data_IF_492799565733
#
_entry.id   IF_492799565733
#
_cell.length_a   1.000
_cell.length_b   1.000
_cell.length_c   1.000
_cell.angle_alpha   90.00
_cell.angle_beta   90.00
_cell.angle_gamma   90.00
#
_symmetry.space_group_name_H-M   'P 1'
#
loop_
_entity.id
_entity.type
_entity.pdbx_description
1 polymer ?
#
# COMPACT_ATOMS: atom_id res chain seq x y z
N UNK A 1 -2.48 7.17 -10.13
CA UNK A 1 -2.21 5.72 -10.06
C UNK A 1 -0.66 5.84 -10.06
N UNK A 2 -0.26 5.21 -8.59
CA UNK A 2 1.31 5.45 -7.99
C UNK A 2 2.06 3.76 -7.52
N UNK A 3 3.07 3.78 -7.58
CA UNK A 3 3.75 2.68 -7.07
C UNK A 3 4.74 2.75 -6.80
N UNK A 4 5.37 1.95 -5.53
CA UNK A 4 6.61 2.00 -4.73
C UNK A 4 7.34 0.45 -4.41
N UNK A 5 8.20 -0.06 -5.10
CA UNK A 5 9.20 -0.76 -4.69
C UNK A 5 9.33 -0.94 -3.07
N UNK A 6 9.09 -1.55 -2.33
CA UNK A 6 9.77 -2.19 -0.92
C UNK A 6 10.51 -3.17 -0.59
N UNK A 7 11.79 -3.01 0.20
CA UNK A 7 12.58 -4.13 0.32
C UNK A 7 11.74 -4.44 1.90
N UNK A 8 11.66 -6.20 1.88
CA UNK A 8 11.12 -7.38 2.53
C UNK A 8 11.91 -7.24 3.91
N UNK A 9 11.90 -5.78 4.87
CA UNK A 9 12.68 -5.74 6.05
C UNK A 9 12.04 -4.25 6.61
N UNK A 10 12.18 -4.21 7.64
CA UNK A 10 11.16 -3.73 8.86
C UNK A 10 10.81 -1.99 8.35
N UNK A 11 11.67 -1.52 8.01
CA UNK A 11 11.53 -0.82 7.44
C UNK A 11 10.66 0.24 6.26
N UNK A 12 10.13 -0.87 5.66
CA UNK A 12 9.26 -1.15 4.76
C UNK A 12 7.88 0.08 5.14
N UNK A 13 7.69 -0.60 6.30
CA UNK A 13 6.26 0.24 7.03
C UNK A 13 5.85 1.62 7.06
N UNK A 14 7.22 2.25 7.50
CA UNK A 14 7.31 3.52 7.37
C UNK A 14 7.54 4.47 6.33
N UNK A 15 8.10 3.81 5.49
CA UNK A 15 8.19 3.78 3.67
C UNK A 15 7.03 3.68 3.00
N UNK A 16 6.46 2.40 3.00
CA UNK A 16 4.81 2.70 3.01
C UNK A 16 3.45 3.40 3.17
N UNK A 17 3.79 4.13 4.80
CA UNK A 17 2.87 5.10 5.09
C UNK A 17 3.48 6.47 4.51
N UNK A 18 4.71 6.82 4.50
CA UNK A 18 4.97 8.34 3.97
C UNK A 18 4.91 8.24 2.70
N UNK A 19 4.86 7.35 1.51
CA UNK A 19 4.25 7.47 0.13
C UNK A 19 2.64 7.25 -0.09
N UNK A 20 2.14 6.86 0.76
CA UNK A 20 0.72 7.17 1.04
C UNK A 20 -0.02 8.27 1.34
N UNK A 21 0.86 9.00 2.41
CA UNK A 21 0.70 10.22 2.66
C UNK A 21 1.46 11.15 1.68
N UNK A 22 2.29 11.23 0.86
CA UNK A 22 2.39 12.18 0.27
C UNK A 22 1.86 12.12 -1.51
N UNK A 23 1.01 10.87 -1.69
CA UNK A 23 -0.05 10.62 -2.47
C UNK A 23 -1.21 11.11 -2.50
N UNK A 24 -1.17 10.65 -1.13
CA UNK A 24 -2.80 10.72 -1.02
C UNK A 24 -3.18 13.15 -0.61
N UNK A 25 -1.84 13.21 -0.04
CA UNK A 25 -1.72 14.61 -0.07
C UNK A 25 -2.34 15.33 -1.42
N UNK A 26 -1.40 15.19 -2.38
CA UNK A 26 -0.79 14.99 -3.75
C UNK A 26 -2.51 15.15 -4.73
N UNK A 27 -2.95 13.92 -4.22
CA UNK A 27 -4.62 14.01 -4.81
C UNK A 27 -5.75 14.51 -4.18
N UNK A 28 -5.02 15.01 -2.70
CA UNK A 28 -6.31 15.55 -2.65
C UNK A 28 -7.30 15.06 -1.28
N UNK A 29 -6.64 14.15 -1.15
CA UNK A 29 -7.42 12.62 -0.53
C UNK A 29 -7.13 13.22 1.13
N UNK A 30 -7.01 13.79 1.73
CA UNK A 30 -6.22 14.40 2.94
C UNK A 30 -7.26 13.64 4.32
N UNK A 31 -8.02 13.95 3.81
CA UNK A 31 -9.55 13.02 4.50
C UNK A 31 -9.21 11.40 4.79
N UNK A 32 -9.27 10.66 4.17
CA UNK A 32 -8.92 9.53 4.00
C UNK A 32 -7.31 8.85 4.29
N UNK A 33 -7.02 9.92 5.16
CA UNK A 33 -5.18 9.65 5.43
C UNK A 33 -5.25 8.70 6.28
N UNK A 34 -5.36 8.85 7.43
CA UNK A 34 -5.78 7.97 8.50
C UNK A 34 -5.91 6.58 8.48
N UNK A 35 -6.98 6.41 7.54
CA UNK A 35 -7.53 4.83 7.25
C UNK A 35 -6.49 4.54 6.07
N UNK A 36 -5.96 5.32 5.37
CA UNK A 36 -5.29 4.44 4.26
C UNK A 36 -3.80 4.32 4.70
N UNK A 37 -3.28 4.87 5.46
CA UNK A 37 -1.75 4.53 6.19
C UNK A 37 -2.15 3.29 7.79
N UNK A 38 -3.21 3.27 7.75
CA UNK A 38 -3.18 2.12 8.77
C UNK A 38 -3.74 0.20 8.12
N UNK A 39 -4.45 0.89 7.06
CA UNK A 39 -4.83 -0.32 5.82
C UNK A 39 -3.33 -0.57 5.26
N UNK A 40 -2.70 0.25 4.97
CA UNK A 40 -1.46 -0.22 4.25
C UNK A 40 -0.52 -0.64 5.05
N UNK A 41 -0.53 -0.33 6.43
CA UNK A 41 0.64 -0.66 7.37
C UNK A 41 0.33 -2.24 7.44
N UNK A 42 -0.98 -2.48 7.74
CA UNK A 42 -1.53 -3.88 7.80
C UNK A 42 -0.98 -4.63 6.80
N UNK A 43 -1.48 -4.29 5.30
CA UNK A 43 -1.49 -4.82 4.76
C UNK A 43 0.30 -5.46 4.13
N UNK A 44 1.10 -4.27 4.15
CA UNK A 44 2.50 -4.76 3.76
C UNK A 44 3.22 -5.52 5.29
N UNK A 45 2.43 -5.24 6.11
CA UNK A 45 3.00 -5.94 7.72
C UNK A 45 3.05 -7.31 7.15
N UNK A 46 1.62 -8.00 6.83
CA UNK A 46 1.61 -9.09 6.46
C UNK A 46 2.40 -9.50 5.70
N UNK A 47 2.64 -9.02 3.85
CA UNK A 47 3.36 -9.55 2.82
C UNK A 47 4.61 -9.32 3.63
N UNK A 48 5.29 -8.43 4.37
CA UNK A 48 6.33 -8.60 4.64
C UNK A 48 6.60 -9.97 6.11
N UNK A 49 6.16 -10.24 6.63
CA UNK A 49 6.40 -11.47 7.21
C UNK A 49 5.57 -12.79 6.72
N UNK A 50 5.02 -13.02 5.43
CA UNK A 50 4.94 -14.04 4.66
C UNK A 50 5.96 -14.17 4.06
N UNK A 51 6.94 -13.12 3.39
CA UNK A 51 7.93 -13.19 2.76
C UNK A 51 9.10 -13.49 4.04
N UNK A 52 8.78 -13.92 5.08
CA UNK A 52 10.30 -14.66 5.70
C UNK A 52 10.34 -16.11 5.42
N UNK A 53 10.67 -16.12 3.98
CA UNK A 53 11.67 -17.41 3.72
C UNK A 53 12.30 -18.19 4.61
N UNK A 54 12.45 -19.36 5.02
CA UNK A 54 13.41 -19.79 6.06
C UNK A 54 14.77 -18.95 5.51
N UNK A 55 15.53 -19.21 6.55
CA UNK A 55 17.09 -18.31 6.97
C UNK A 55 17.92 -19.41 5.56
N UNK A 56 18.60 -18.73 4.61
CA UNK A 56 19.12 -19.57 3.74
C UNK A 56 19.24 -19.03 2.04
N UNK A 57 17.98 -18.20 2.03
CA UNK A 57 18.15 -17.68 0.30
C UNK A 57 18.51 -16.22 0.29
N UNK A 58 19.67 -15.59 0.49
CA UNK A 58 20.01 -14.29 0.05
C UNK A 58 19.68 -14.24 -1.74
N UNK A 59 18.77 -13.48 -1.89
CA UNK A 59 18.96 -13.27 -3.06
C UNK A 59 17.39 -12.41 -3.71
N UNK A 60 16.84 -11.77 -2.90
CA UNK A 60 16.09 -10.73 -3.44
C UNK A 60 15.37 -9.57 -2.29
N UNK A 61 16.15 -8.84 -3.17
CA UNK A 61 16.23 -7.37 -2.03
C UNK A 61 14.84 -6.69 -1.93
N UNK A 62 13.33 -6.85 -2.93
CA UNK A 62 12.59 -6.19 -2.80
C UNK A 62 11.76 -7.56 -3.37
N UNK A 63 10.53 -8.13 -2.90
CA UNK A 63 9.85 -8.95 -2.16
C UNK A 63 8.31 -8.31 -2.03
N UNK A 64 8.14 -7.21 -1.65
CA UNK A 64 7.04 -6.62 -1.95
C UNK A 64 6.64 -5.04 -2.77
N UNK A 65 5.79 -5.20 -3.30
CA UNK A 65 5.20 -3.83 -4.07
C UNK A 65 4.06 -3.29 -3.76
N UNK A 66 4.02 -2.35 -3.63
CA UNK A 66 2.51 -0.86 -3.05
C UNK A 66 2.69 -0.14 -4.06
N UNK A 67 1.28 -0.37 -4.61
CA UNK A 67 0.47 0.23 -5.79
C UNK A 67 -0.92 1.04 -5.39
N UNK A 68 -1.21 2.10 -5.54
CA UNK A 68 -2.45 2.86 -4.86
C UNK A 68 -3.61 3.46 -6.35
N UNK A 69 -4.33 3.29 -6.81
CA UNK A 69 -5.20 3.88 -7.52
C UNK A 69 -6.64 4.47 -7.00
N UNK A 70 -6.36 5.91 -7.23
CA UNK A 70 -7.79 7.07 -6.77
C UNK A 70 -8.39 6.72 -8.08
N UNK A 71 -9.51 6.64 -7.54
CA UNK A 71 -10.97 6.42 -9.20
C UNK A 71 -11.36 7.89 -8.16
N UNK A 72 -12.68 8.32 -9.05
CA UNK A 72 -13.63 9.36 -8.77
C UNK A 72 -14.24 9.22 -7.05
N UNK A 73 -14.35 7.69 -6.94
CA UNK A 73 -15.07 7.68 -5.65
C UNK A 73 -14.47 6.91 -4.44
N UNK A 74 -13.29 6.10 -4.92
CA UNK A 74 -13.01 5.49 -4.10
C UNK A 74 -10.91 5.45 -4.19
N UNK A 75 -10.55 4.88 -3.41
CA UNK A 75 -8.88 4.24 -3.42
C UNK A 75 -8.41 3.21 -3.14
N UNK A 76 -8.28 2.49 -3.93
CA UNK A 76 -7.29 1.37 -4.08
C UNK A 76 -6.40 1.01 -3.58
N UNK A 77 -5.57 0.22 -2.75
CA UNK A 77 -4.07 0.03 -1.79
C UNK A 77 -4.12 -1.25 -2.53
N UNK A 78 -2.87 -1.61 -2.91
CA UNK A 78 -2.48 -2.90 -3.18
C UNK A 78 -1.13 -3.33 -3.22
N UNK A 79 -1.30 -4.27 -2.27
CA UNK A 79 0.03 -4.54 -1.86
C UNK A 79 0.41 -6.34 -2.32
N UNK A 80 1.72 -6.54 -3.50
CA UNK A 80 2.25 -6.98 -4.21
C UNK A 80 3.37 -7.91 -3.49
N UNK A 81 3.08 -9.18 -3.13
CA UNK A 81 4.41 -9.88 -2.52
C UNK A 81 4.44 -11.09 -3.16
N UNK A 82 5.58 -12.27 -3.50
CA UNK A 82 6.03 -13.29 -4.14
C UNK A 82 5.29 -14.85 -3.68
N UNK A 83 5.03 -14.74 -2.21
CA UNK A 83 4.02 -15.42 -1.73
C UNK A 83 2.55 -16.03 -2.04
N UNK A 84 2.77 -16.84 -3.04
CA UNK A 84 1.68 -17.87 -3.49
C UNK A 84 0.41 -18.56 -2.33
N UNK A 85 0.64 -18.27 -1.02
CA UNK A 85 -0.16 -18.41 -0.22
C UNK A 85 -1.37 -17.30 0.27
N UNK A 86 -2.58 -17.79 0.48
CA UNK A 86 -3.38 -16.67 0.58
C UNK A 86 -3.22 -16.20 1.73
N UNK A 87 -3.82 -14.96 2.10
CA UNK A 87 -3.29 -13.99 3.32
C UNK A 87 -4.26 -14.48 4.46
N UNK A 88 -3.43 -14.95 5.39
CA UNK A 88 -4.34 -15.80 6.56
C UNK A 88 -4.32 -14.98 7.82
N UNK A 89 -6.07 -15.11 7.67
CA UNK A 89 -6.34 -14.07 9.49
C UNK A 89 -5.58 -15.04 10.05
N UNK A 90 -4.46 -14.40 11.35
CA UNK A 90 -4.00 -14.54 12.34
C UNK A 90 -4.84 -13.92 13.64
N UNK A 91 -5.19 -14.75 14.30
CA UNK A 91 -5.56 -14.83 15.63
C UNK A 91 -5.21 -14.02 16.58
N UNK A 92 -4.39 -12.62 17.19
CA UNK A 92 -3.34 -12.63 18.01
C UNK A 92 -3.66 -13.18 19.28
N UNK A 93 -2.69 -13.96 19.63
CA UNK A 93 -2.10 -14.41 21.23
C UNK A 93 -2.33 -13.01 21.97
N UNK A 94 -2.72 -13.20 23.13
CA UNK A 94 -2.91 -11.60 24.56
C UNK A 94 -1.31 -11.25 24.44
N UNK A 95 -0.59 -11.46 24.11
CA UNK A 95 1.04 -10.75 24.23
C UNK A 95 1.41 -10.46 22.44
N UNK A 96 0.71 -10.88 21.54
CA UNK A 96 1.02 -10.82 20.13
C UNK A 96 0.46 -9.11 19.34
N UNK A 97 0.53 -8.20 19.38
CA UNK A 97 0.76 -7.29 18.77
C UNK A 97 0.42 -7.49 17.32
N UNK A 98 0.56 -8.52 16.48
CA UNK A 98 0.71 -8.89 15.11
C UNK A 98 -0.17 -9.44 15.12
N UNK A 99 -1.44 -9.52 15.01
CA UNK A 99 -2.62 -10.45 14.55
C UNK A 99 -3.78 -9.51 14.41
N UNK A 100 -3.69 -8.51 14.37
CA UNK A 100 -5.10 -8.01 14.18
C UNK A 100 -5.21 -7.28 12.72
N UNK A 101 -4.34 -7.81 11.98
CA UNK A 101 -4.19 -6.57 10.59
C UNK A 101 -5.17 -6.87 9.50
N UNK A 102 -5.59 -8.24 9.30
CA UNK A 102 -6.62 -8.55 8.30
C UNK A 102 -8.11 -8.13 9.06
N UNK A 103 -7.83 -8.20 10.63
CA UNK A 103 -9.51 -7.90 11.04
C UNK A 103 -9.63 -6.34 10.87
N UNK A 104 -8.46 -6.01 11.30
CA UNK A 104 -8.88 -4.06 10.88
C UNK A 104 -9.24 -3.76 9.20
N UNK A 105 -8.30 -4.59 8.64
CA UNK A 105 -8.76 -4.35 7.33
C UNK A 105 -10.14 -5.07 6.74
N UNK A 106 -10.60 -5.82 7.42
CA UNK A 106 -12.05 -6.50 7.33
C UNK A 106 -13.10 -5.00 7.50
N UNK A 107 -12.54 -4.42 9.05
CA UNK A 107 -13.56 -3.67 9.92
C UNK A 107 -13.39 -2.35 8.83
N UNK A 108 -12.21 -1.89 7.98
CA UNK A 108 -11.88 -0.26 7.64
C UNK A 108 -12.25 -0.57 5.91
N UNK A 109 -11.76 -1.53 5.77
CA UNK A 109 -12.35 -1.14 4.30
C UNK A 109 -13.27 -1.35 3.72
N UNK A 110 -14.17 -0.82 2.62
CA UNK A 110 -15.45 -1.18 2.20
C UNK A 110 -15.00 -2.28 1.32
N UNK A 111 -14.25 -2.96 0.21
CA UNK A 111 -13.61 -3.93 -0.23
C UNK A 111 -12.71 -4.39 0.29
N UNK A 112 -12.56 -5.47 -0.09
CA UNK A 112 -10.89 -5.72 0.08
C UNK A 112 -10.57 -7.58 0.09
N UNK A 113 -10.40 -7.94 -1.10
CA UNK A 113 -9.39 -9.35 -1.41
C UNK A 113 -8.43 -9.72 -1.76
N UNK A 114 -7.96 -10.71 -2.33
CA UNK A 114 -6.92 -11.32 -2.78
C UNK A 114 -6.93 -12.15 -4.22
N UNK A 115 -5.67 -12.09 -4.79
CA UNK A 115 -6.00 -12.12 -6.14
C UNK A 115 -4.38 -13.51 -6.42
N UNK A 116 -4.23 -14.11 -7.11
CA UNK A 116 -2.95 -14.76 -7.77
C UNK A 116 -2.68 -13.95 -8.99
N UNK A 117 -1.33 -13.58 -9.30
CA UNK A 117 -0.69 -13.15 -10.45
C UNK A 117 0.11 -14.09 -10.87
N UNK A 118 -0.15 -14.79 -11.55
CA UNK A 118 0.31 -17.06 -11.84
C UNK A 118 0.68 -16.43 -13.82
N UNK A 119 0.40 -15.39 -13.84
CA UNK A 119 0.10 -15.24 -15.25
C UNK A 119 0.58 -13.54 -15.84
N UNK A 120 2.06 -13.43 -16.74
CA UNK A 120 2.41 -11.91 -17.20
C UNK A 120 3.99 -12.11 -17.23
N UNK A 121 4.37 -10.96 -17.32
CA UNK A 121 5.96 -10.80 -17.83
C UNK A 121 6.70 -10.38 -16.46
N UNK A 122 6.17 -11.00 -15.33
CA UNK A 122 6.84 -10.79 -13.68
C UNK A 122 6.51 -12.63 -13.13
N UNK A 123 7.14 -12.14 -11.98
CA UNK A 123 7.22 -13.58 -11.35
C UNK A 123 5.93 -13.57 -10.64
N UNK A 124 5.57 -15.32 -10.66
CA UNK A 124 4.10 -15.17 -9.81
C UNK A 124 3.88 -14.88 -8.35
N UNK A 125 2.94 -14.56 -7.89
CA UNK A 125 2.98 -13.93 -6.97
C UNK A 125 1.18 -13.76 -6.28
N UNK A 126 1.26 -13.21 -5.23
CA UNK A 126 -0.07 -12.58 -4.61
C UNK A 126 -0.13 -10.73 -4.74
N UNK A 127 -1.36 -10.87 -4.95
CA UNK A 127 -1.86 -9.12 -4.96
C UNK A 127 -3.22 -9.39 -3.73
N UNK A 128 -2.74 -8.69 -2.40
CA UNK A 128 -3.59 -8.02 -1.11
C UNK A 128 -4.28 -7.00 -1.61
N UNK A 129 -5.47 -6.63 -1.21
CA UNK A 129 -5.99 -5.33 -2.06
C UNK A 129 -6.62 -4.66 -0.94
N UNK A 130 -7.05 -3.31 -0.85
CA UNK A 130 -8.40 -3.17 0.00
C UNK A 130 -8.71 -1.61 -0.54
N UNK A 131 -10.06 -1.03 -0.59
CA UNK A 131 -10.59 -0.28 -1.01
C UNK A 131 -11.40 0.65 -0.11
N UNK A 132 -11.00 1.76 0.33
CA UNK A 132 -11.88 2.50 0.71
C UNK A 132 -12.91 4.11 0.15
N UNK A 133 -13.74 4.12 0.73
CA UNK A 133 -14.66 5.06 0.35
C UNK A 133 -13.75 6.58 0.09
N UNK A 134 -13.63 7.44 -1.27
CA UNK A 134 -13.41 9.15 -1.16
C UNK A 134 -14.16 9.67 -1.87
N UNK A 135 -15.69 9.95 -1.07
CA UNK A 135 -16.46 10.23 -1.49
C UNK A 135 -15.58 12.16 -1.71
N UNK A 136 -16.25 12.59 -2.57
CA UNK A 136 -16.08 13.92 -2.97
C UNK A 136 -16.67 15.47 -1.58
N UNK A 137 -15.50 15.63 -1.23
CA UNK A 137 -16.19 16.26 0.23
C UNK A 137 -17.66 17.17 -0.83
N UNK A 138 -18.66 16.68 0.27
CA UNK A 138 -20.15 17.64 0.28
C UNK A 138 -19.62 18.48 1.17
N UNK A 139 -19.66 19.53 0.79
CA UNK A 139 -20.46 20.79 1.19
C UNK A 139 -21.79 20.41 1.89
N UNK A 140 -21.94 21.12 3.58
CA UNK A 140 -23.19 20.92 4.45
C UNK A 140 -24.58 21.23 3.87
N UNK A 141 -24.17 21.52 2.20
CA UNK A 141 -25.55 21.84 1.33
C UNK A 141 -25.85 20.67 0.21
N UNK A 142 -25.22 19.61 0.06
CA UNK A 142 -24.81 18.66 -0.72
C UNK A 142 -24.67 19.05 -2.48
N UNK A 143 -23.76 19.93 -2.38
CA UNK A 143 -23.05 20.40 -3.73
C UNK A 143 -21.37 20.21 -3.95
N UNK A 144 -21.18 19.13 -4.92
CA UNK A 144 -19.78 19.28 -5.25
C UNK A 144 -18.88 20.42 -4.82
N UNK A 145 -17.92 20.46 -4.32
CA UNK A 145 -16.46 21.28 -4.23
C UNK A 145 -16.19 21.01 -5.66
N UNK A 146 -16.27 22.10 -6.65
CA UNK A 146 -15.90 22.35 -7.93
C UNK A 146 -14.00 22.36 -7.31
N UNK A 147 -13.42 21.02 -8.13
CA UNK A 147 -11.75 21.27 -7.65
C UNK A 147 -11.07 22.24 -8.29
N UNK A 148 -10.02 22.62 -7.41
CA UNK A 148 -9.27 24.32 -7.78
C UNK A 148 -8.52 23.59 -8.77
N UNK A 149 -7.96 24.45 -9.47
CA UNK A 149 -7.65 24.09 -10.48
C UNK A 149 -6.14 23.50 -9.83
N UNK A 150 -5.70 22.87 -11.08
CA UNK A 150 -4.24 21.82 -10.15
C UNK A 150 -2.99 22.74 -10.60
N UNK A 151 -2.39 23.14 -9.43
CA UNK A 151 -0.78 23.99 -9.80
C UNK A 151 -0.26 23.21 -10.54
N UNK A 152 0.28 23.67 -11.54
CA UNK A 152 1.77 23.21 -12.20
C UNK A 152 2.72 23.26 -11.67
N UNK A 153 3.17 21.55 -11.34
CA UNK A 153 3.92 21.15 -10.63
C UNK A 153 4.03 19.78 -10.63
N UNK A 154 5.80 19.37 -11.06
CA UNK A 154 6.31 18.40 -11.85
C UNK A 154 5.84 17.18 -11.77
N UNK A 155 5.53 16.59 -12.35
CA UNK A 155 5.35 14.98 -12.79
C UNK A 155 5.78 14.60 -11.88
N UNK A 156 4.87 12.74 -11.30
CA UNK A 156 4.93 12.34 -9.84
C UNK A 156 5.86 10.71 -10.50
N UNK A 157 6.40 11.15 -11.28
CA UNK A 157 7.16 9.73 -12.15
C UNK A 157 8.54 10.60 -12.68
N UNK A 158 9.12 11.36 -11.83
CA UNK A 158 10.71 11.86 -11.64
C UNK A 158 11.57 10.28 -11.61
N UNK A 159 11.81 9.92 -12.76
CA UNK A 159 12.99 8.07 -12.03
C UNK A 159 14.62 8.37 -11.52
N UNK A 160 14.97 9.77 -11.61
CA UNK A 160 16.04 10.61 -10.47
C UNK A 160 15.39 10.12 -9.08
N UNK A 161 14.18 10.66 -8.68
CA UNK A 161 13.60 10.90 -7.34
C UNK A 161 13.91 9.20 -6.44
N UNK A 162 13.30 7.95 -7.59
CA UNK A 162 12.69 6.75 -7.22
C UNK A 162 14.52 6.10 -7.33
N UNK A 163 15.83 6.32 -8.33
CA UNK A 163 16.72 5.99 -8.23
C UNK A 163 17.25 5.94 -7.11
N UNK A 164 17.30 7.91 -6.02
CA UNK A 164 18.12 8.43 -5.39
C UNK A 164 17.58 7.65 -3.63
N UNK A 165 16.39 7.10 -3.85
CA UNK A 165 15.72 6.08 -2.85
C UNK A 165 16.37 4.67 -2.68
N UNK A 166 16.24 4.14 -4.09
CA UNK A 166 16.69 3.00 -4.76
C UNK A 166 18.55 3.16 -4.03
N UNK A 167 19.25 3.65 -4.63
CA UNK A 167 21.01 3.87 -4.26
C UNK A 167 20.51 4.19 -2.81
N UNK A 168 20.23 4.84 -1.98
CA UNK A 168 20.13 4.75 -0.74
C UNK A 168 20.26 3.78 0.12
N UNK A 169 19.58 2.96 0.03
CA UNK A 169 18.97 1.15 -0.33
C UNK A 169 19.57 0.14 -0.21
N UNK A 170 21.10 0.35 -1.08
CA UNK A 170 21.65 -0.52 -1.49
C UNK A 170 23.16 -0.14 -0.99
N UNK A 171 23.06 0.99 -0.01
CA UNK A 171 24.25 1.29 0.86
C UNK A 171 24.34 1.51 2.17
N UNK A 172 23.08 0.81 2.94
CA UNK A 172 23.26 0.35 3.88
C UNK A 172 23.46 -1.23 4.00
#
# INVERSE_FOLDING_TARGET
MATLALPAVPIACPLARSFVRWMLTWWRLDHALDIAELLTAELVGNALTSSQLPAGTAGHLVDVQLRLTAGDDRLRIEVHDLDLRPPVPRVPDADDEGGRGLLLVEALAERWGHDLVVEGPGPAGKVVWAEIATPAPTTARGLPIRPRPACSHPHPADPALLRRVSDCLHHL
#
